data_IF_037899347096
#
_entry.id   IF_037899347096
#
_cell.length_a   1.000
_cell.length_b   1.000
_cell.length_c   1.000
_cell.angle_alpha   90.00
_cell.angle_beta   90.00
_cell.angle_gamma   90.00
#
_symmetry.space_group_name_H-M   'P 1'
#
loop_
_entity.id
_entity.type
_entity.pdbx_description
1 polymer ?
#
# COMPACT_ATOMS: atom_id res chain seq x y z
N UNK A 1 67.21 -19.41 -60.75
CA UNK A 1 65.89 -20.46 -59.54
C UNK A 1 65.56 -19.71 -58.09
N UNK A 2 66.28 -19.39 -57.37
CA UNK A 2 66.07 -19.10 -55.56
C UNK A 2 65.54 -17.81 -55.96
N UNK A 3 64.96 -17.04 -56.89
CA UNK A 3 64.35 -15.96 -56.69
C UNK A 3 62.43 -16.25 -57.08
N UNK A 4 62.78 -17.22 -58.29
CA UNK A 4 61.11 -17.89 -58.24
C UNK A 4 60.58 -18.24 -57.22
N UNK A 5 61.17 -19.36 -56.34
CA UNK A 5 60.59 -19.49 -55.41
C UNK A 5 60.13 -18.53 -53.98
N UNK A 6 60.84 -17.66 -54.22
CA UNK A 6 60.32 -16.18 -52.81
C UNK A 6 59.02 -15.60 -53.77
N UNK A 7 59.02 -14.97 -55.00
CA UNK A 7 57.63 -14.79 -55.40
C UNK A 7 56.48 -15.77 -55.53
N UNK A 8 56.85 -16.77 -55.45
CA UNK A 8 55.51 -17.36 -55.54
C UNK A 8 54.89 -17.78 -54.15
N UNK A 9 55.48 -18.44 -53.27
CA UNK A 9 55.24 -17.57 -52.03
C UNK A 9 54.72 -16.87 -51.03
N UNK A 10 54.99 -15.71 -51.38
CA UNK A 10 54.13 -14.38 -50.98
C UNK A 10 53.21 -14.63 -51.39
N UNK A 11 52.74 -14.27 -52.82
CA UNK A 11 51.19 -14.22 -53.12
C UNK A 11 50.14 -15.05 -52.41
N UNK A 12 50.88 -16.54 -51.80
CA UNK A 12 49.49 -17.14 -51.00
C UNK A 12 49.31 -17.02 -49.82
N UNK A 13 50.35 -15.93 -49.07
CA UNK A 13 50.15 -15.67 -47.78
C UNK A 13 49.11 -14.35 -47.48
N UNK A 14 49.20 -13.66 -48.69
CA UNK A 14 48.02 -12.65 -48.52
C UNK A 14 46.92 -12.57 -48.62
N UNK A 15 46.53 -14.05 -49.06
CA UNK A 15 44.70 -14.28 -49.25
C UNK A 15 44.38 -15.45 -48.02
N UNK A 16 45.40 -15.84 -46.96
CA UNK A 16 45.33 -16.32 -45.96
C UNK A 16 44.68 -15.24 -45.14
N UNK A 17 45.14 -14.53 -44.66
CA UNK A 17 43.48 -13.34 -43.57
C UNK A 17 42.87 -13.12 -44.44
N UNK A 18 42.48 -13.07 -45.33
CA UNK A 18 41.07 -12.70 -45.94
C UNK A 18 39.95 -13.42 -46.01
N UNK A 19 40.51 -14.87 -45.92
CA UNK A 19 39.46 -16.04 -45.69
C UNK A 19 39.37 -16.49 -44.47
N UNK A 20 40.35 -15.86 -43.63
CA UNK A 20 40.09 -16.14 -41.71
C UNK A 20 38.90 -15.17 -41.82
N UNK A 21 39.58 -13.93 -42.13
CA UNK A 21 38.37 -13.07 -41.92
C UNK A 21 36.81 -13.56 -42.19
N UNK A 22 36.28 -13.73 -43.57
CA UNK A 22 35.32 -14.16 -44.30
C UNK A 22 34.75 -15.21 -43.66
N UNK A 23 35.95 -16.26 -42.88
CA UNK A 23 34.78 -17.25 -42.19
C UNK A 23 34.58 -17.22 -41.09
N UNK A 24 35.11 -15.95 -40.40
CA UNK A 24 35.25 -15.53 -38.95
C UNK A 24 33.62 -15.42 -38.85
N UNK A 25 33.22 -13.89 -40.18
CA UNK A 25 32.42 -13.55 -40.55
C UNK A 25 30.74 -14.58 -40.81
N UNK A 26 31.00 -15.68 -41.77
CA UNK A 26 30.21 -16.93 -41.53
C UNK A 26 30.08 -17.36 -40.39
N UNK A 27 30.91 -17.44 -39.67
CA UNK A 27 30.23 -17.93 -37.83
C UNK A 27 29.76 -16.91 -37.26
N UNK A 28 30.10 -15.79 -37.46
CA UNK A 28 28.94 -14.89 -36.78
C UNK A 28 27.51 -14.71 -37.15
N UNK A 29 27.30 -14.75 -38.09
CA UNK A 29 26.00 -14.83 -39.15
C UNK A 29 25.20 -16.28 -38.72
N UNK A 30 26.16 -17.74 -38.47
CA UNK A 30 25.13 -18.71 -38.43
C UNK A 30 24.79 -19.35 -36.98
N UNK A 31 24.89 -18.32 -35.99
CA UNK A 31 24.90 -18.19 -34.60
C UNK A 31 23.52 -17.55 -34.07
N UNK A 32 22.94 -16.39 -35.02
CA UNK A 32 21.33 -16.28 -35.16
C UNK A 32 20.63 -17.89 -35.31
N UNK A 33 21.02 -18.51 -34.38
CA UNK A 33 19.76 -19.40 -34.07
C UNK A 33 18.24 -18.67 -34.12
N UNK A 34 17.38 -18.51 -34.42
CA UNK A 34 16.15 -18.38 -34.59
C UNK A 34 15.44 -19.21 -33.27
N UNK A 35 15.97 -18.83 -32.44
CA UNK A 35 15.20 -19.14 -31.42
C UNK A 35 13.98 -17.96 -31.45
N UNK A 36 12.85 -18.32 -31.98
CA UNK A 36 11.44 -18.12 -32.04
C UNK A 36 10.99 -17.80 -30.82
N UNK A 37 11.59 -17.08 -29.82
CA UNK A 37 11.19 -16.42 -28.48
C UNK A 37 10.48 -15.38 -29.37
N UNK A 38 9.08 -16.04 -29.45
CA UNK A 38 7.80 -15.26 -28.94
C UNK A 38 8.02 -14.33 -28.02
N UNK A 39 7.80 -13.04 -28.33
CA UNK A 39 8.36 -11.82 -27.31
C UNK A 39 6.98 -12.13 -26.67
N UNK A 40 6.76 -12.95 -25.52
CA UNK A 40 5.44 -12.63 -24.72
C UNK A 40 5.24 -11.41 -24.22
N UNK A 41 4.60 -11.18 -24.97
CA UNK A 41 3.77 -9.43 -24.77
C UNK A 41 3.35 -9.30 -23.13
N UNK A 42 4.13 -8.69 -22.04
CA UNK A 42 4.06 -8.45 -21.13
C UNK A 42 2.30 -8.19 -20.96
N UNK A 43 1.50 -8.95 -19.89
CA UNK A 43 0.49 -8.61 -19.87
C UNK A 43 0.17 -7.69 -18.90
N UNK A 44 -0.28 -6.59 -19.57
CA UNK A 44 -0.71 -5.30 -18.83
C UNK A 44 -1.91 -5.61 -17.79
N UNK A 45 -1.11 -5.10 -16.32
CA UNK A 45 -1.79 -4.64 -15.15
C UNK A 45 -3.36 -3.47 -15.18
N UNK A 46 -4.38 -4.36 -14.80
CA UNK A 46 -5.96 -3.00 -14.73
C UNK A 46 -6.15 -3.41 -13.40
N UNK A 47 -6.72 -2.17 -13.25
CA UNK A 47 -7.36 -1.94 -11.45
C UNK A 47 -8.72 -3.07 -11.18
N UNK A 48 -9.27 -3.71 -12.43
CA UNK A 48 -10.12 -4.63 -11.90
C UNK A 48 -9.48 -5.76 -11.44
N UNK A 49 -8.36 -6.52 -11.68
CA UNK A 49 -7.44 -7.11 -10.92
C UNK A 49 -7.12 -7.10 -9.12
N UNK A 50 -7.41 -6.15 -9.07
CA UNK A 50 -7.11 -5.72 -7.75
C UNK A 50 -9.04 -5.47 -6.44
N UNK A 51 -9.65 -5.88 -7.60
CA UNK A 51 -11.13 -5.56 -7.14
C UNK A 51 -11.58 -6.32 -5.63
N UNK A 52 -10.78 -7.23 -5.27
CA UNK A 52 -11.21 -8.86 -4.63
C UNK A 52 -10.55 -7.61 -3.17
N UNK A 53 -9.36 -7.10 -3.13
CA UNK A 53 -8.87 -6.37 -1.68
C UNK A 53 -10.25 -5.83 -1.65
N UNK A 54 -10.95 -4.87 -2.09
CA UNK A 54 -11.91 -3.87 -1.72
C UNK A 54 -13.23 -4.79 -1.11
N UNK A 55 -13.72 -6.08 -2.06
CA UNK A 55 -14.30 -6.69 -1.32
C UNK A 55 -14.19 -7.84 -0.18
N UNK A 56 -12.72 -7.97 -0.10
CA UNK A 56 -12.55 -8.36 1.69
C UNK A 56 -12.38 -7.52 2.69
N UNK A 57 -11.61 -6.64 2.01
CA UNK A 57 -11.91 -5.01 3.29
C UNK A 57 -13.47 -4.90 3.56
N UNK A 58 -13.86 -4.78 2.53
CA UNK A 58 -15.52 -4.45 3.23
C UNK A 58 -16.48 -5.64 4.07
N UNK A 59 -15.86 -6.95 3.49
CA UNK A 59 -16.35 -8.51 4.26
C UNK A 59 -16.08 -8.16 5.74
N UNK A 60 -14.69 -7.71 6.09
CA UNK A 60 -14.23 -7.93 7.42
C UNK A 60 -14.73 -6.23 8.32
N UNK A 61 -15.16 -5.13 7.39
CA UNK A 61 -16.31 -4.25 8.06
C UNK A 61 -17.65 -4.61 8.86
N UNK A 62 -18.50 -6.01 7.62
CA UNK A 62 -19.68 -6.26 8.00
C UNK A 62 -19.10 -7.40 9.18
N UNK A 63 -18.08 -8.40 9.02
CA UNK A 63 -17.93 -8.88 9.48
C UNK A 63 -17.58 -8.71 11.90
N UNK A 64 -16.83 -7.07 11.91
CA UNK A 64 -17.05 -7.05 12.70
C UNK A 64 -18.35 -6.11 13.08
N UNK A 65 -19.06 -5.34 12.27
CA UNK A 65 -20.17 -4.87 12.39
C UNK A 65 -21.02 -5.55 13.47
N UNK A 66 -21.13 -6.88 12.46
CA UNK A 66 -22.02 -8.02 12.70
C UNK A 66 -21.52 -8.85 13.95
N UNK A 67 -20.50 -9.44 14.54
CA UNK A 67 -20.26 -10.13 15.18
C UNK A 67 -19.19 -10.13 16.40
N UNK A 68 -18.72 -8.72 16.06
CA UNK A 68 -17.30 -8.33 17.52
C UNK A 68 -18.34 -7.82 18.44
N UNK A 69 -17.99 -8.68 19.84
CA UNK A 69 -18.91 -8.12 21.05
C UNK A 69 -18.50 -7.31 21.53
N UNK A 70 -18.28 -6.02 22.20
CA UNK A 70 -17.79 -4.93 23.50
C UNK A 70 -18.11 -5.56 24.96
N UNK A 71 -16.65 -5.64 25.04
CA UNK A 71 -16.72 -6.33 27.08
C UNK A 71 -17.46 -5.10 27.58
N UNK A 72 -18.23 -5.04 28.28
CA UNK A 72 -18.75 -4.12 28.89
C UNK A 72 -17.96 -3.12 30.14
N UNK A 73 -17.17 -4.32 30.65
CA UNK A 73 -16.41 -4.16 31.71
C UNK A 73 -14.47 -3.95 31.87
N UNK A 74 -14.66 -3.77 29.96
CA UNK A 74 -12.75 -3.52 29.64
C UNK A 74 -12.89 -1.92 29.82
N UNK A 75 -11.97 -1.64 30.25
CA UNK A 75 -11.39 -0.07 30.82
C UNK A 75 -10.00 0.30 30.13
N UNK A 76 -9.58 -0.86 29.31
CA UNK A 76 -7.90 -0.45 29.12
C UNK A 76 -8.17 -0.43 28.13
N UNK A 77 -7.81 1.11 26.90
CA UNK A 77 -7.32 0.90 25.92
C UNK A 77 -6.86 -0.05 24.94
N UNK A 78 -5.45 -0.47 25.78
CA UNK A 78 -4.56 -1.46 25.28
C UNK A 78 -5.19 -3.02 24.77
N UNK A 79 -5.87 -3.27 26.10
CA UNK A 79 -6.87 -4.49 26.27
C UNK A 79 -7.99 -4.33 25.16
N UNK A 80 -8.16 -3.57 24.61
CA UNK A 80 -9.45 -3.31 23.49
C UNK A 80 -9.05 -3.32 22.27
N UNK A 81 -7.93 -2.56 22.34
CA UNK A 81 -7.41 -2.54 20.97
C UNK A 81 -6.48 -3.98 20.40
N UNK A 82 -6.28 -4.94 21.27
CA UNK A 82 -5.93 -6.18 21.32
C UNK A 82 -6.86 -7.02 20.86
N UNK A 83 -8.09 -6.99 21.38
CA UNK A 83 -9.38 -7.81 21.47
C UNK A 83 -10.11 -7.33 20.13
N UNK A 84 -9.91 -6.27 19.09
CA UNK A 84 -9.87 -6.06 18.10
C UNK A 84 -9.30 -6.10 17.07
N UNK A 85 -7.80 -6.26 17.63
CA UNK A 85 -7.04 -7.11 16.87
C UNK A 85 -6.81 -8.44 16.56
N UNK A 86 -7.07 -9.50 17.90
CA UNK A 86 -6.94 -10.97 17.71
C UNK A 86 -8.41 -11.27 16.84
N UNK A 87 -9.54 -10.21 17.32
CA UNK A 87 -10.87 -10.58 16.31
C UNK A 87 -10.52 -10.97 14.44
N UNK A 88 -10.00 -9.60 14.52
CA UNK A 88 -9.41 -9.57 13.25
C UNK A 88 -8.74 -10.65 12.36
N UNK A 89 -7.31 -10.58 13.23
CA UNK A 89 -6.59 -11.91 12.93
C UNK A 89 -7.22 -13.27 12.92
N UNK A 90 -8.23 -13.42 13.90
CA UNK A 90 -8.70 -14.36 13.65
C UNK A 90 -9.87 -14.48 12.49
N UNK A 91 -10.55 -13.53 11.64
CA UNK A 91 -11.47 -13.42 10.78
C UNK A 91 -10.17 -13.98 9.75
N UNK A 92 -8.98 -13.30 9.41
CA UNK A 92 -8.01 -13.49 8.79
C UNK A 92 -7.40 -15.15 7.91
N UNK A 93 -7.36 -15.36 9.27
CA UNK A 93 -7.27 -17.08 9.19
C UNK A 93 -8.19 -18.01 8.39
N UNK A 94 -9.57 -17.59 8.16
CA UNK A 94 -10.32 -18.17 6.64
C UNK A 94 -10.45 -16.98 5.76
N UNK A 95 -9.88 -16.43 5.62
CA UNK A 95 -9.96 -15.84 3.87
C UNK A 95 -9.04 -16.31 2.92
N UNK A 96 -9.38 -16.99 1.86
CA UNK A 96 -8.34 -17.20 1.51
C UNK A 96 -7.22 -16.71 0.87
N UNK A 97 -7.39 -15.12 0.42
CA UNK A 97 -6.42 -14.18 0.32
C UNK A 97 -5.04 -14.40 1.28
N UNK A 98 -5.47 -14.74 2.67
CA UNK A 98 -4.11 -15.10 3.70
C UNK A 98 -3.37 -15.85 3.99
N UNK A 99 -4.13 -16.80 3.25
CA UNK A 99 -4.09 -18.74 3.90
C UNK A 99 -2.64 -18.77 3.46
N UNK A 100 -1.73 -18.81 3.06
CA UNK A 100 -0.76 -19.02 2.39
C UNK A 100 0.01 -18.10 3.35
N UNK A 101 0.21 -16.91 3.50
CA UNK A 101 0.77 -15.76 4.46
C UNK A 101 0.53 -15.68 5.70
N UNK A 102 -0.35 -16.52 6.71
CA UNK A 102 -0.86 -16.27 7.89
C UNK A 102 0.10 -15.34 9.04
N UNK A 103 1.11 -16.09 8.83
CA UNK A 103 2.50 -14.81 9.85
C UNK A 103 2.55 -13.96 9.23
N UNK A 104 2.61 -13.73 8.42
CA UNK A 104 3.39 -11.99 7.86
C UNK A 104 1.94 -11.40 7.97
N UNK A 105 0.76 -11.70 7.68
CA UNK A 105 -0.53 -11.28 7.89
C UNK A 105 -0.72 -10.60 9.45
N UNK A 106 -0.20 -11.51 10.10
CA UNK A 106 -0.42 -11.31 11.08
C UNK A 106 0.53 -10.32 11.92
N UNK A 107 1.97 -10.13 11.50
CA UNK A 107 3.21 -9.30 11.54
C UNK A 107 2.45 -8.03 11.38
N UNK A 108 1.12 -8.00 10.04
CA UNK A 108 1.11 -6.33 9.67
C UNK A 108 0.04 -6.42 10.72
N UNK A 109 -0.80 -6.90 10.59
CA UNK A 109 -2.05 -6.48 11.86
C UNK A 109 -1.77 -5.99 12.91
N UNK A 110 -0.26 -6.59 13.72
CA UNK A 110 0.33 -6.38 15.34
C UNK A 110 0.98 -5.15 14.64
N UNK A 111 1.31 -4.20 13.54
CA UNK A 111 2.09 -3.42 13.04
C UNK A 111 1.10 -2.45 12.88
N UNK A 112 -0.33 -2.70 12.30
CA UNK A 112 -1.36 -1.86 12.37
C UNK A 112 -2.31 -1.42 13.30
N UNK A 113 -2.51 -2.13 14.06
CA UNK A 113 -3.23 -2.32 14.98
C UNK A 113 -3.60 -1.22 15.62
N UNK A 114 -2.81 -0.14 16.07
CA UNK A 114 -3.32 1.07 16.66
C UNK A 114 -4.01 2.42 15.43
N UNK A 115 -4.16 1.79 14.38
CA UNK A 115 -4.63 2.84 13.44
C UNK A 115 -6.20 2.65 14.10
N UNK A 116 -6.65 1.80 14.65
CA UNK A 116 -8.06 1.83 14.65
C UNK A 116 -8.36 3.01 16.25
N UNK A 117 -7.47 3.66 16.54
CA UNK A 117 -7.66 4.78 17.46
C UNK A 117 -7.60 6.06 16.31
N UNK A 118 -8.76 6.06 15.47
CA UNK A 118 -9.12 7.20 14.26
C UNK A 118 -8.17 8.57 14.61
N UNK A 119 -8.54 9.36 15.35
CA UNK A 119 -8.19 10.67 15.70
C UNK A 119 -6.32 10.44 16.31
N UNK A 120 -6.39 9.71 16.99
CA UNK A 120 -4.56 8.81 16.46
C UNK A 120 -3.94 8.49 15.17
N UNK A 121 -4.91 7.56 14.67
CA UNK A 121 -4.09 7.91 13.26
C UNK A 121 -3.60 8.82 12.51
N UNK A 122 -4.72 9.73 12.38
CA UNK A 122 -4.96 11.37 11.40
C UNK A 122 -3.30 11.74 12.07
N UNK A 123 -3.61 12.06 13.56
CA UNK A 123 -2.28 12.97 14.15
C UNK A 123 -1.01 11.73 13.77
N UNK A 124 -0.74 10.53 13.66
CA UNK A 124 0.25 9.83 13.71
C UNK A 124 0.59 10.22 12.25
N UNK A 125 -0.36 10.38 11.47
CA UNK A 125 -0.37 10.42 9.46
C UNK A 125 0.37 11.78 9.02
N UNK A 126 -0.18 13.02 10.02
CA UNK A 126 0.31 14.29 9.48
C UNK A 126 1.08 15.38 10.55
N UNK A 127 0.88 15.06 11.66
CA UNK A 127 1.82 15.15 13.10
C UNK A 127 1.61 16.85 13.31
N UNK A 128 0.36 16.41 13.76
CA UNK A 128 0.03 17.42 15.24
C UNK A 128 0.83 17.42 16.40
N UNK A 129 1.64 17.53 16.39
CA UNK A 129 1.92 17.60 17.41
C UNK A 129 1.85 17.87 18.78
N UNK A 130 1.38 19.52 18.72
CA UNK A 130 0.60 20.36 19.68
C UNK A 130 -0.46 19.94 19.81
N UNK A 131 -1.41 19.06 19.24
CA UNK A 131 -2.35 18.65 19.61
C UNK A 131 -2.89 16.92 20.28
N UNK A 132 -1.71 16.17 20.08
CA UNK A 132 -1.28 15.16 20.93
C UNK A 132 -1.01 14.99 22.25
N UNK A 133 0.54 16.55 22.72
CA UNK A 133 0.66 17.05 23.93
C UNK A 133 -0.30 17.02 25.08
N UNK A 134 -1.80 18.10 24.56
CA UNK A 134 -2.98 18.38 25.06
C UNK A 134 -3.95 17.74 25.14
N UNK A 135 -3.50 16.30 24.66
CA UNK A 135 -4.71 15.43 24.76
C UNK A 135 -4.78 14.03 25.65
N UNK A 136 -3.06 13.40 25.62
CA UNK A 136 -2.51 12.65 26.11
C UNK A 136 -2.04 12.87 27.64
N UNK A 137 -1.65 11.27 28.45
CA UNK A 137 -0.94 11.89 29.36
C UNK A 137 0.25 11.70 28.81
N UNK A 138 1.52 11.97 29.53
CA UNK A 138 2.90 11.47 29.06
C UNK A 138 3.04 10.50 29.12
N UNK A 139 2.42 9.30 29.96
CA UNK A 139 2.38 7.94 29.67
C UNK A 139 1.81 7.44 28.62
N UNK A 140 0.80 8.01 27.64
CA UNK A 140 0.41 7.52 26.72
C UNK A 140 1.02 7.90 25.33
N UNK A 141 1.41 9.11 25.71
CA UNK A 141 2.45 9.81 24.80
C UNK A 141 4.04 8.79 24.60
N UNK A 142 4.46 8.28 25.61
CA UNK A 142 5.48 7.19 25.39
C UNK A 142 4.92 6.10 25.06
N UNK A 143 3.94 5.63 25.42
CA UNK A 143 3.34 4.61 25.05
C UNK A 143 2.72 4.75 23.40
N UNK A 144 1.88 5.41 22.85
CA UNK A 144 2.10 6.02 21.30
C UNK A 144 3.16 6.22 20.73
N UNK A 145 4.61 6.52 21.07
CA UNK A 145 5.92 6.63 20.19
C UNK A 145 6.23 5.40 20.59
N UNK A 146 5.94 4.45 21.11
CA UNK A 146 6.39 3.15 21.55
C UNK A 146 5.60 2.61 20.47
N UNK A 147 4.69 2.97 20.40
CA UNK A 147 3.59 1.92 19.44
C UNK A 147 3.52 2.14 17.82
N UNK A 148 4.20 3.35 17.41
CA UNK A 148 4.38 3.97 16.22
C UNK A 148 6.25 3.85 15.98
N UNK A 149 6.66 3.43 16.66
CA UNK A 149 8.32 3.56 16.89
C UNK A 149 8.89 2.27 15.76
N UNK A 150 8.72 2.82 14.63
CA UNK A 150 8.91 1.96 13.30
C UNK A 150 10.67 1.51 13.14
N UNK A 151 11.31 2.00 14.57
CA UNK A 151 12.98 1.70 14.32
C UNK A 151 12.38 0.08 15.32
N UNK A 152 11.98 0.20 16.40
CA UNK A 152 11.88 -1.36 17.06
C UNK A 152 11.54 -2.29 16.00
N UNK A 153 10.74 -2.34 15.04
CA UNK A 153 10.10 -3.60 14.24
C UNK A 153 11.17 -3.11 12.58
N UNK A 154 11.87 -2.97 12.80
CA UNK A 154 12.87 -3.11 11.73
C UNK A 154 14.24 -2.54 11.78
N UNK A 155 15.38 -3.84 11.58
CA UNK A 155 16.43 -2.95 11.56
C UNK A 155 16.49 -2.51 10.26
N UNK A 156 15.69 -2.62 9.13
CA UNK A 156 15.54 -1.65 7.60
C UNK A 156 14.78 -0.45 7.38
N UNK A 157 14.22 -0.09 8.41
CA UNK A 157 13.10 1.38 7.99
C UNK A 157 13.62 2.41 8.93
N UNK A 158 15.07 3.37 8.84
CA UNK A 158 15.25 4.56 9.55
C UNK A 158 14.43 5.30 9.15
N UNK A 159 13.14 5.88 9.45
CA UNK A 159 12.76 6.97 9.13
C UNK A 159 13.69 8.37 9.26
N UNK A 160 14.27 8.64 8.39
CA UNK A 160 15.04 10.06 8.65
C UNK A 160 13.90 11.10 9.39
N UNK A 161 14.21 11.10 10.17
CA UNK A 161 13.68 12.67 11.02
C UNK A 161 13.99 13.69 10.48
N UNK A 162 12.96 14.18 9.31
CA UNK A 162 12.72 15.45 8.76
C UNK A 162 11.94 15.65 10.12
N UNK A 163 11.88 16.88 11.11
CA UNK A 163 11.47 16.72 12.23
C UNK A 163 9.60 17.49 11.99
N UNK A 164 9.76 17.49 11.08
CA UNK A 164 8.14 18.53 10.62
C UNK A 164 7.17 17.73 9.26
N UNK A 165 7.86 16.38 9.07
CA UNK A 165 7.10 15.38 8.38
C UNK A 165 6.32 14.19 9.11
N UNK A 166 4.69 14.16 9.23
CA UNK A 166 4.10 13.45 9.35
C UNK A 166 4.59 11.36 8.96
N UNK A 167 3.59 10.81 9.65
CA UNK A 167 4.24 9.15 9.33
C UNK A 167 3.89 9.05 7.52
N UNK A 168 3.17 9.27 7.06
CA UNK A 168 1.87 9.19 5.78
C UNK A 168 3.41 9.56 4.67
N UNK A 169 4.01 11.25 4.55
CA UNK A 169 5.00 11.04 3.78
C UNK A 169 6.20 10.41 4.16
N UNK A 170 6.48 10.53 5.21
CA UNK A 170 7.72 9.14 5.42
C UNK A 170 8.18 8.19 5.10
N UNK A 171 7.29 7.69 5.11
CA UNK A 171 6.51 5.48 5.10
C UNK A 171 6.53 5.75 3.32
N UNK A 172 5.77 6.78 2.88
CA UNK A 172 6.25 6.76 1.09
C UNK A 172 7.16 6.89 0.73
N UNK A 173 8.19 7.97 1.10
CA UNK A 173 9.36 8.03 1.12
C UNK A 173 10.04 7.04 0.99
N UNK A 174 10.17 6.46 2.43
CA UNK A 174 10.80 4.76 2.55
C UNK A 174 10.28 3.94 1.32
N UNK A 175 9.32 3.94 1.15
CA UNK A 175 8.81 3.22 0.34
C UNK A 175 9.18 2.82 -1.26
N UNK A 176 9.49 4.43 -1.74
CA UNK A 176 10.37 4.42 -2.52
C UNK A 176 12.08 4.54 -2.79
N UNK A 177 12.37 4.51 -1.74
CA UNK A 177 13.72 4.59 -1.42
C UNK A 177 13.86 2.80 -1.14
N UNK A 178 13.05 1.99 -0.79
CA UNK A 178 13.03 0.33 -1.23
C UNK A 178 12.43 -0.38 -2.39
N UNK A 179 12.22 0.32 -3.35
CA UNK A 179 11.89 0.15 -4.98
C UNK A 179 10.16 -0.49 -4.71
N UNK A 180 9.27 0.21 -3.77
CA UNK A 180 8.49 -1.18 -3.46
C UNK A 180 7.34 -0.33 -4.52
N UNK A 181 7.56 1.70 -4.26
CA UNK A 181 6.63 2.66 -5.12
C UNK A 181 7.69 3.04 -6.15
N UNK A 182 7.68 3.36 -7.27
CA UNK A 182 8.52 4.37 -8.13
C UNK A 182 7.65 5.67 -7.62
N UNK A 183 8.53 6.69 -8.52
CA UNK A 183 8.15 8.40 -8.70
C UNK A 183 6.81 8.76 -8.82
N UNK A 184 6.52 7.94 -9.76
CA UNK A 184 4.81 8.09 -10.58
C UNK A 184 3.95 7.74 -9.15
N UNK A 185 4.09 6.54 -8.32
CA UNK A 185 3.33 6.14 -7.37
C UNK A 185 3.41 7.27 -6.40
N UNK A 186 4.89 7.70 -5.60
CA UNK A 186 4.75 8.55 -4.84
C UNK A 186 4.43 9.48 -4.87
N UNK A 187 4.40 10.21 -6.31
CA UNK A 187 3.44 11.79 -6.44
C UNK A 187 2.10 11.41 -6.37
N UNK A 188 1.42 10.41 -6.91
CA UNK A 188 0.28 10.06 -6.66
C UNK A 188 -0.20 10.38 -5.18
N UNK A 189 0.14 9.26 -4.29
CA UNK A 189 0.29 8.64 -3.39
C UNK A 189 0.17 9.97 -2.46
N UNK A 190 0.82 11.21 -2.48
CA UNK A 190 1.49 12.45 -1.71
C UNK A 190 0.40 13.09 -2.11
N UNK A 191 -0.15 13.57 -3.23
CA UNK A 191 -1.05 14.10 -3.89
C UNK A 191 -2.60 13.96 -2.75
N UNK A 192 -2.49 12.24 -2.80
CA UNK A 192 -3.80 11.82 -2.37
C UNK A 192 -3.71 12.01 -0.75
N UNK A 193 -2.59 12.21 0.01
CA UNK A 193 -2.09 12.38 1.46
C UNK A 193 -2.49 14.05 1.33
N UNK A 194 -2.38 14.97 1.03
CA UNK A 194 -2.72 16.03 0.89
C UNK A 194 -4.69 16.48 1.27
N UNK A 195 -5.11 15.55 0.40
CA UNK A 195 -6.56 15.34 0.33
C UNK A 195 -7.01 14.90 1.24
N UNK A 196 -6.74 13.62 2.16
CA UNK A 196 -6.95 12.94 3.04
C UNK A 196 -6.85 13.98 4.30
N UNK A 197 -5.68 14.74 4.18
CA UNK A 197 -5.94 15.61 5.42
C UNK A 197 -6.59 17.25 5.54
N UNK A 198 -7.26 17.31 4.33
CA UNK A 198 -8.17 18.10 3.83
C UNK A 198 -9.73 17.64 4.24
N UNK A 199 -9.63 16.14 3.92
CA UNK A 199 -11.11 15.96 4.36
C UNK A 199 -11.09 15.53 5.77
N UNK A 200 -10.31 15.10 6.89
CA UNK A 200 -10.03 15.02 8.05
C UNK A 200 -10.70 16.72 8.61
N UNK A 201 -9.81 17.20 7.68
CA UNK A 201 -10.24 19.23 8.19
C UNK A 201 -11.64 19.90 8.40
N UNK A 202 -12.56 18.47 7.28
CA UNK A 202 -13.89 18.91 7.14
C UNK A 202 -13.88 19.98 5.86
N UNK A 203 -12.44 20.31 4.95
CA UNK A 203 -12.56 20.87 3.49
C UNK A 203 -12.96 20.37 2.26
N UNK A 204 -12.82 19.26 2.43
CA UNK A 204 -13.37 18.14 1.31
C UNK A 204 -14.03 17.28 1.82
N UNK A 205 -15.34 17.00 0.90
CA UNK A 205 -15.95 15.68 0.99
C UNK A 205 -15.48 14.39 0.45
N UNK A 206 -16.48 13.50 0.26
CA UNK A 206 -16.41 11.88 -0.05
C UNK A 206 -16.21 12.18 -1.85
N UNK A 207 -17.46 13.02 -2.51
CA UNK A 207 -16.94 13.22 -3.40
C UNK A 207 -15.91 13.38 -4.33
N UNK A 208 -14.94 14.48 -3.77
CA UNK A 208 -13.94 14.82 -4.11
C UNK A 208 -12.73 14.00 -4.04
N UNK A 209 -12.62 13.10 -2.79
CA UNK A 209 -11.97 12.03 -2.52
C UNK A 209 -12.06 10.64 -3.86
N UNK A 210 -13.64 10.68 -4.19
CA UNK A 210 -14.34 9.42 -5.62
C UNK A 210 -13.26 10.74 -6.94
N UNK A 211 -13.64 11.53 -6.83
CA UNK A 211 -13.10 12.21 -8.16
C UNK A 211 -11.44 12.11 -8.43
N UNK A 212 -10.95 12.23 -7.23
CA UNK A 212 -9.52 11.66 -7.22
C UNK A 212 -8.73 10.19 -7.39
N UNK A 213 -9.95 9.91 -6.86
CA UNK A 213 -9.35 7.97 -7.11
C UNK A 213 -9.56 7.71 -8.92
N UNK A 214 -10.62 8.42 -9.53
CA UNK A 214 -11.14 8.58 -10.61
C UNK A 214 -10.09 8.77 -11.70
N UNK A 215 -9.34 10.26 -11.36
CA UNK A 215 -8.59 10.52 -11.97
C UNK A 215 -7.12 10.10 -11.88
N UNK A 216 -6.71 9.50 -10.53
CA UNK A 216 -5.32 8.72 -10.57
C UNK A 216 -5.76 7.42 -10.88
N UNK A 217 -6.74 6.77 -11.09
CA UNK A 217 -7.28 5.46 -12.31
C UNK A 217 -6.32 5.56 -13.43
N UNK A 218 -7.15 6.69 -14.43
CA UNK A 218 -6.87 7.07 -15.76
C UNK A 218 -4.92 7.56 -15.92
N UNK A 219 -4.55 8.46 -14.99
CA UNK A 219 -3.23 8.71 -14.84
C UNK A 219 -2.32 7.34 -15.10
N UNK A 220 -2.88 6.19 -14.12
CA UNK A 220 -2.21 5.26 -13.75
C UNK A 220 -2.23 4.25 -14.64
N UNK A 221 -3.21 4.07 -15.39
CA UNK A 221 -3.81 3.62 -16.56
C UNK A 221 -2.66 3.75 -17.61
N UNK A 222 -2.12 5.11 -17.81
CA UNK A 222 -1.61 5.58 -19.27
C UNK A 222 -0.06 5.48 -18.36
N UNK A 223 0.52 4.81 -17.30
CA UNK A 223 2.00 4.62 -17.41
C UNK A 223 1.81 2.37 -17.69
N UNK A 224 1.04 2.05 -18.01
CA UNK A 224 1.06 0.87 -18.87
C UNK A 224 1.84 -0.79 -18.15
N UNK A 225 1.76 -0.10 -16.57
CA UNK A 225 2.40 -1.22 -15.81
C UNK A 225 2.12 -2.68 -16.61
N UNK A 226 2.83 -3.65 -16.16
CA UNK A 226 2.21 -5.09 -16.21
C UNK A 226 2.56 -5.80 -15.23
N UNK A 227 2.58 -7.29 -15.37
CA UNK A 227 2.59 -8.26 -14.27
C UNK A 227 4.04 -8.41 -14.09
N UNK A 228 5.01 -8.09 -14.83
CA UNK A 228 6.49 -8.15 -14.55
C UNK A 228 7.34 -6.52 -14.03
N UNK A 229 6.14 -5.46 -13.96
CA UNK A 229 6.60 -4.18 -12.97
C UNK A 229 7.15 -4.39 -12.20
N UNK A 230 8.06 -3.86 -11.38
CA UNK A 230 8.33 -3.86 -10.06
C UNK A 230 7.59 -3.17 -9.30
N UNK A 231 6.91 -2.04 -9.53
CA UNK A 231 6.17 -0.99 -8.96
C UNK A 231 4.65 -0.87 -9.75
N UNK A 232 3.99 0.42 -9.54
CA UNK A 232 2.49 0.21 -9.81
C UNK A 232 1.22 -0.21 -9.06
N UNK A 233 1.70 -1.56 -7.96
CA UNK A 233 0.37 -2.19 -7.43
C UNK A 233 -0.08 -1.62 -6.14
N UNK A 234 0.70 -0.77 -5.41
CA UNK A 234 0.15 0.27 -4.15
C UNK A 234 -0.90 1.01 -4.46
N UNK A 235 -0.65 2.16 -5.71
CA UNK A 235 -1.61 3.13 -6.31
C UNK A 235 -2.89 2.17 -6.39
N UNK A 236 -2.49 0.58 -7.26
CA UNK A 236 -3.82 0.18 -7.96
C UNK A 236 -4.34 -0.17 -6.57
N UNK A 237 -4.06 -1.07 -5.98
CA UNK A 237 -4.60 -1.18 -4.41
C UNK A 237 -5.50 -0.34 -3.80
N UNK A 238 -4.43 0.71 -3.28
CA UNK A 238 -5.43 1.64 -2.71
C UNK A 238 -6.60 2.37 -3.76
N UNK A 239 -6.84 2.43 -4.89
CA UNK A 239 -7.66 2.64 -5.81
C UNK A 239 -8.80 2.09 -5.51
N UNK A 240 -8.28 0.37 -5.69
CA UNK A 240 -9.50 -0.57 -5.43
C UNK A 240 -9.99 -0.56 -4.05
N UNK A 241 -9.70 -0.71 -2.97
CA UNK A 241 -10.22 -0.86 -1.59
C UNK A 241 -11.01 0.71 -1.40
N UNK A 242 -10.22 2.20 -1.93
CA UNK A 242 -10.79 3.14 -1.93
C UNK A 242 -12.29 3.45 -2.23
N UNK A 243 -12.45 2.76 -3.91
CA UNK A 243 -13.67 2.83 -4.22
C UNK A 243 -14.69 2.04 -3.60
N UNK A 244 -14.12 0.49 -3.36
CA UNK A 244 -14.57 -0.56 -3.01
C UNK A 244 -15.48 0.08 -1.61
N UNK A 245 -14.30 1.12 -0.78
CA UNK A 245 -15.44 1.74 0.61
C UNK A 245 -15.94 2.80 0.51
N UNK A 246 -15.83 4.02 -0.52
CA UNK A 246 -16.61 4.32 -1.05
C UNK A 246 -18.44 4.34 -1.04
N UNK A 247 -18.47 3.25 -2.15
CA UNK A 247 -19.83 2.05 -2.72
C UNK A 247 -20.55 1.62 -1.47
N UNK A 248 -19.29 1.09 -0.65
CA UNK A 248 -19.64 0.39 0.67
C UNK A 248 -20.23 1.53 1.97
N UNK A 249 -20.15 2.16 2.07
CA UNK A 249 -20.53 2.95 2.98
C UNK A 249 -21.43 4.22 2.19
N UNK A 250 -21.66 4.20 1.04
CA UNK A 250 -23.05 4.90 0.59
C UNK A 250 -24.49 3.92 0.36
N UNK A 251 -23.93 2.94 0.27
CA UNK A 251 -24.85 1.46 0.24
C UNK A 251 -25.62 1.22 1.60
N UNK A 252 -24.61 1.25 2.92
CA UNK A 252 -24.71 0.82 4.21
C UNK A 252 -25.55 2.22 4.89
N UNK A 253 -26.97 2.21 5.10
CA UNK A 253 -27.19 3.21 5.70
C UNK A 253 -27.59 2.61 7.45
N UNK A 254 -27.09 1.43 7.69
CA UNK A 254 -26.84 1.26 9.09
C UNK A 254 -26.02 1.41 9.85
N UNK A 255 -24.78 2.25 9.44
CA UNK A 255 -23.71 2.88 10.03
C UNK A 255 -24.45 4.20 9.81
N UNK A 256 -25.04 4.71 9.07
CA UNK A 256 -25.42 6.26 8.62
C UNK A 256 -26.70 6.40 9.94
N UNK A 257 -26.14 6.78 10.68
CA UNK A 257 -27.07 7.15 12.60
C UNK A 257 -27.59 8.47 11.70
N UNK A 258 -28.80 8.31 11.74
CA UNK A 258 -29.87 9.64 11.27
C UNK A 258 -29.49 10.81 12.01
N UNK A 259 -29.55 11.85 10.94
CA UNK A 259 -29.29 13.18 11.05
C UNK A 259 -29.37 13.76 12.59
N UNK A 260 -27.55 13.89 12.81
CA UNK A 260 -27.21 14.39 13.83
C UNK A 260 -26.96 15.73 13.93
N UNK A 261 -28.33 16.44 14.19
CA UNK A 261 -27.82 17.62 14.56
C UNK A 261 -27.70 18.49 12.90
N UNK A 262 -28.46 18.13 11.93
CA UNK A 262 -28.94 18.25 10.65
C UNK A 262 -27.76 18.77 9.69
N UNK A 263 -26.60 17.52 9.89
CA UNK A 263 -25.91 17.64 8.63
C UNK A 263 -26.01 16.38 8.12
N UNK A 264 -25.65 16.67 6.80
CA UNK A 264 -25.93 15.01 5.73
C UNK A 264 -25.03 13.68 6.08
N UNK A 265 -25.70 12.72 5.56
CA UNK A 265 -25.10 11.64 5.64
C UNK A 265 -23.28 11.69 4.94
N UNK A 266 -23.37 12.21 3.90
CA UNK A 266 -22.19 12.35 3.17
C UNK A 266 -21.26 13.21 3.98
N UNK A 267 -21.48 13.75 5.08
CA UNK A 267 -20.64 14.58 6.22
C UNK A 267 -19.49 13.32 6.91
N UNK A 268 -20.88 12.75 7.56
CA UNK A 268 -20.40 11.81 8.39
C UNK A 268 -19.69 10.65 8.07
N UNK A 269 -19.32 10.12 6.57
CA UNK A 269 -19.19 8.87 6.28
C UNK A 269 -17.44 9.61 5.58
N UNK A 270 -17.87 10.89 4.94
CA UNK A 270 -16.05 11.07 4.32
C UNK A 270 -14.56 10.77 5.21
N UNK A 271 -15.09 10.96 6.43
CA UNK A 271 -13.86 10.69 7.01
C UNK A 271 -13.64 9.68 7.62
N UNK A 272 -14.33 8.59 7.63
CA UNK A 272 -14.86 7.00 7.10
C UNK A 272 -13.47 6.64 6.12
N UNK A 273 -13.98 6.98 5.31
CA UNK A 273 -13.23 6.36 3.91
C UNK A 273 -12.39 7.32 4.16
N UNK A 274 -11.74 8.57 3.65
CA UNK A 274 -10.50 8.92 4.30
C UNK A 274 -9.66 8.63 5.26
N UNK A 275 -9.75 7.27 6.43
CA UNK A 275 -8.89 6.54 7.21
C UNK A 275 -9.06 5.02 6.16
N UNK A 276 -9.93 4.76 5.71
CA UNK A 276 -9.45 3.32 4.61
C UNK A 276 -8.57 3.98 4.08
N UNK A 277 -8.38 4.62 3.10
CA UNK A 277 -7.71 4.93 2.36
C UNK A 277 -6.30 5.54 2.70
N UNK A 278 -6.41 6.00 3.35
CA UNK A 278 -5.20 6.50 4.49
C UNK A 278 -4.29 4.98 5.40
N UNK A 279 -5.22 4.03 5.81
CA UNK A 279 -4.98 2.91 5.84
C UNK A 279 -4.36 2.00 4.51
N UNK A 280 -5.25 1.75 4.04
CA UNK A 280 -4.29 1.31 2.30
C UNK A 280 -3.00 1.68 2.02
N UNK A 281 -2.74 3.19 1.98
CA UNK A 281 -1.99 3.90 1.69
C UNK A 281 -0.30 3.40 3.26
N UNK A 282 -0.85 3.70 3.78
CA UNK A 282 0.12 3.45 5.07
C UNK A 282 0.41 2.33 5.12
N UNK A 283 -0.64 1.09 5.37
CA UNK A 283 -0.70 -0.11 5.79
C UNK A 283 0.22 -0.78 4.06
N UNK A 284 -0.18 -0.61 3.22
CA UNK A 284 0.47 -0.77 1.63
C UNK A 284 2.11 -0.35 1.89
N UNK A 285 2.79 0.31 2.47
CA UNK A 285 4.29 0.96 2.47
C UNK A 285 4.61 0.19 3.45
N UNK A 286 3.97 0.00 4.61
CA UNK A 286 4.55 -1.01 5.35
C UNK A 286 4.94 -2.41 5.05
N UNK A 287 3.63 -3.20 4.86
CA UNK A 287 3.82 -4.22 4.29
C UNK A 287 4.82 -4.75 3.14
N UNK A 288 4.68 -3.71 1.93
CA UNK A 288 6.00 -3.83 1.00
C UNK A 288 6.74 -3.31 1.61
N UNK A 289 7.48 -2.72 2.17
CA UNK A 289 8.81 -2.34 2.71
C UNK A 289 9.27 -3.34 3.56
N UNK A 290 8.21 -4.22 4.74
CA UNK A 290 8.80 -5.33 5.24
C UNK A 290 9.03 -6.83 4.47
N UNK A 291 8.23 -6.64 3.34
CA UNK A 291 8.51 -7.97 2.30
C UNK A 291 9.14 -7.53 1.53
N UNK A 292 9.71 -6.50 1.25
CA UNK A 292 10.75 -6.04 -0.48
C UNK A 292 9.60 -6.59 -1.41
N UNK A 293 8.23 -6.64 -1.71
CA UNK A 293 7.19 -7.51 -2.30
C UNK A 293 5.84 -6.60 -2.65
N UNK A 294 5.47 -6.58 -3.43
CA UNK A 294 4.49 -6.40 -3.95
C UNK A 294 3.17 -6.93 -3.31
N UNK A 295 3.71 -8.76 -2.94
CA UNK A 295 2.30 -9.04 -2.15
C UNK A 295 2.29 -8.86 -1.29
N UNK A 296 3.34 -8.20 -0.05
CA UNK A 296 3.43 -7.91 1.09
C UNK A 296 2.60 -6.54 1.20
N UNK A 297 2.79 -5.40 -0.02
CA UNK A 297 2.43 -4.51 -0.22
C UNK A 297 0.64 -4.12 -0.16
N UNK A 298 0.44 -5.84 -1.10
CA UNK A 298 -0.91 -5.66 -0.73
C UNK A 298 -1.74 -6.12 -0.03
N UNK A 299 -1.54 -7.29 0.81
CA UNK A 299 -1.11 -7.39 2.72
C UNK A 299 -1.51 -5.97 3.06
N UNK A 300 -0.63 -5.44 3.49
CA UNK A 300 -0.53 -4.04 3.81
C UNK A 300 -1.40 -3.78 3.95
N UNK A 301 -2.10 -3.19 2.40
CA UNK A 301 -2.64 -1.81 1.97
C UNK A 301 -4.45 -2.42 2.91
N UNK A 302 -4.49 -3.69 2.45
CA UNK A 302 -5.71 -4.58 2.95
C UNK A 302 -5.95 -3.96 4.59
N UNK A 303 -4.97 -4.99 5.60
CA UNK A 303 -4.89 -4.52 6.94
C UNK A 303 -5.05 -3.23 7.68
N UNK A 304 -4.25 -2.75 6.61
CA UNK A 304 -4.32 -1.36 7.14
C UNK A 304 -5.42 -0.61 6.90
N UNK A 305 -5.76 -1.01 6.05
CA UNK A 305 -7.87 -0.36 5.48
C UNK A 305 -8.49 -1.01 6.73
N UNK A 306 -8.35 -2.08 6.73
CA UNK A 306 -9.64 -2.98 8.15
C UNK A 306 -9.29 -2.08 9.23
N UNK A 307 -7.88 -2.18 9.71
CA UNK A 307 -7.64 -1.47 10.98
C UNK A 307 -8.07 -0.26 11.41
N UNK A 308 -7.66 0.89 10.18
CA UNK A 308 -7.97 2.45 10.11
C UNK A 308 -9.85 2.41 10.22
N UNK A 309 -10.21 1.65 9.35
CA UNK A 309 -12.05 1.69 9.11
C UNK A 309 -12.50 0.86 10.51
N UNK A 310 -12.70 -0.35 11.04
CA UNK A 310 -12.39 -1.05 11.98
C UNK A 310 -13.02 0.31 13.46
N UNK A 311 -11.85 1.14 13.45
CA UNK A 311 -12.24 2.05 14.41
C UNK A 311 -12.97 3.34 14.84
N UNK A 312 -13.96 3.16 13.27
CA UNK A 312 -14.65 4.44 13.40
C UNK A 312 -16.01 3.45 12.86
N UNK A 313 -16.29 2.65 12.93
CA UNK A 313 -17.24 1.80 13.17
C UNK A 313 -18.36 2.11 14.09
N UNK A 314 -19.64 2.81 14.16
CA UNK A 314 -20.51 2.99 15.26
C UNK A 314 -20.20 2.59 16.59
N UNK A 315 -20.51 1.58 16.63
CA UNK A 315 -20.41 1.18 18.35
C UNK A 315 -18.69 1.00 18.97
N UNK A 316 -18.06 0.22 17.97
CA UNK A 316 -17.06 0.33 18.12
C UNK A 316 -16.23 1.58 18.42
N UNK A 317 -16.18 2.53 17.53
CA UNK A 317 -15.16 4.07 18.22
C UNK A 317 -15.68 4.90 18.46
N UNK A 318 -17.15 4.41 19.48
CA UNK A 318 -17.74 4.87 20.60
C UNK A 318 -17.57 4.64 21.87
N UNK A 319 -16.88 3.09 21.68
CA UNK A 319 -16.22 2.27 22.63
C UNK A 319 -14.68 2.59 22.66
N UNK A 320 -13.69 2.92 21.99
CA UNK A 320 -12.56 3.15 22.11
C UNK A 320 -12.38 5.03 22.08
N UNK A 321 -12.94 5.49 21.28
CA UNK A 321 -13.18 7.03 22.39
C UNK A 321 -13.40 7.16 23.62
N UNK A 322 -14.17 6.59 24.11
CA UNK A 322 -14.40 6.34 25.60
C UNK A 322 -13.11 6.24 26.23
N UNK A 323 -12.27 5.07 25.89
CA UNK A 323 -10.82 4.81 26.64
C UNK A 323 -9.93 5.80 25.85
N UNK A 324 -10.15 6.28 25.31
CA UNK A 324 -8.98 7.36 24.51
C UNK A 324 -8.98 8.87 25.30
#
# INVERSE_FOLDING_TARGET
MREILKQNKMKNLKQIPILVTLIISLLLFTNCNNDDQSIKEDKLLQISQFKELGEIHNAFLDNTNKKFKIESEEKSLSKAINSINDFNTDYAKNVDYFKENNSQSTNIFNASKYFVISKGFEQYLFKDKEALSKRMTEKDLVTYSSYFDFSATSNRVQLKKTENEGAYNNLLFEAKNNGVIDDFEYKELISLGELIKKNFSGIVGADELRNQLDMMEKRWSNMKYTENSKAGRLTAQTIAIGRASLDFWEENEVFSRENVNGRSQKVLIAPIIANDIAGAVVGGAIGGIKSGSWKGAGEGALIGAVVASTGVIGRLGKWISKLW
#
